data_IF_801905343757
#
_entry.id   IF_801905343757
#
_cell.length_a   1.000
_cell.length_b   1.000
_cell.length_c   1.000
_cell.angle_alpha   90.00
_cell.angle_beta   90.00
_cell.angle_gamma   90.00
#
_symmetry.space_group_name_H-M   'P 1'
#
loop_
_entity.id
_entity.type
_entity.pdbx_description
1 polymer ?
#
# COMPACT_ATOMS: atom_id res chain seq x y z
N UNK A 1 -50.16 26.99 19.19
CA UNK A 1 -49.03 26.91 20.34
C UNK A 1 -48.01 25.69 20.37
N UNK A 2 -47.63 25.72 19.15
CA UNK A 2 -46.91 24.31 19.44
C UNK A 2 -45.89 24.20 18.22
N UNK A 3 -44.76 24.43 17.97
CA UNK A 3 -43.90 25.18 17.19
C UNK A 3 -42.42 25.25 18.30
N UNK A 4 -42.19 24.66 19.67
CA UNK A 4 -41.34 25.04 20.21
C UNK A 4 -40.44 23.48 20.58
N UNK A 5 -41.55 22.60 20.88
CA UNK A 5 -41.02 21.38 21.24
C UNK A 5 -40.00 20.21 20.39
N UNK A 6 -40.17 20.45 18.73
CA UNK A 6 -39.66 19.80 18.06
C UNK A 6 -38.00 20.02 17.79
N UNK A 7 -37.39 21.21 18.15
CA UNK A 7 -36.25 21.64 18.13
C UNK A 7 -35.18 21.22 19.22
N UNK A 8 -35.48 20.96 20.36
CA UNK A 8 -35.02 20.43 21.48
C UNK A 8 -34.69 18.81 21.92
N UNK A 9 -35.88 18.12 21.33
CA UNK A 9 -35.53 16.76 21.06
C UNK A 9 -34.76 16.04 19.91
N UNK A 10 -35.14 16.74 18.69
CA UNK A 10 -33.81 16.61 18.07
C UNK A 10 -32.72 17.07 18.01
N UNK A 11 -32.06 18.11 18.60
CA UNK A 11 -31.01 18.46 19.49
C UNK A 11 -30.16 17.64 20.09
N UNK A 12 -31.35 17.34 21.18
CA UNK A 12 -30.85 16.19 22.42
C UNK A 12 -30.18 14.75 21.34
N UNK A 13 -31.39 14.25 20.56
CA UNK A 13 -30.54 13.16 19.55
C UNK A 13 -29.42 13.27 18.92
N UNK A 14 -29.20 14.45 18.22
CA UNK A 14 -28.07 14.71 17.68
C UNK A 14 -27.26 14.54 18.85
N UNK A 15 -27.23 15.41 19.50
CA UNK A 15 -25.98 15.57 20.95
C UNK A 15 -25.28 13.86 21.17
N UNK A 16 -26.57 13.53 21.38
CA UNK A 16 -26.27 11.37 21.52
C UNK A 16 -25.59 10.93 20.85
N UNK A 17 -26.26 10.94 19.78
CA UNK A 17 -25.41 10.17 18.45
C UNK A 17 -24.06 10.71 18.40
N UNK A 18 -23.60 12.10 18.45
CA UNK A 18 -22.44 12.54 18.02
C UNK A 18 -21.13 12.22 19.10
N UNK A 19 -22.04 12.16 20.78
CA UNK A 19 -20.99 11.85 21.87
C UNK A 19 -21.51 10.03 21.93
N UNK A 20 -21.85 9.27 21.06
CA UNK A 20 -21.87 7.81 20.98
C UNK A 20 -20.60 7.47 20.08
N UNK A 21 -20.93 8.40 18.92
CA UNK A 21 -19.43 7.91 17.90
C UNK A 21 -17.73 8.38 18.68
N UNK A 22 -17.56 8.99 19.40
CA UNK A 22 -16.57 9.20 20.29
C UNK A 22 -16.43 8.52 21.13
N UNK A 23 -17.26 7.37 21.79
CA UNK A 23 -16.76 6.37 23.05
C UNK A 23 -16.07 5.49 22.77
N UNK A 24 -16.50 5.19 20.75
CA UNK A 24 -15.14 3.64 20.50
C UNK A 24 -14.12 3.78 19.86
N UNK A 25 -13.45 4.94 19.97
CA UNK A 25 -11.70 5.32 19.94
C UNK A 25 -11.30 4.46 20.92
N UNK A 26 -10.92 3.57 20.50
CA UNK A 26 -9.57 2.62 21.59
C UNK A 26 -8.50 3.97 21.71
N UNK A 27 -8.43 4.37 22.88
CA UNK A 27 -7.60 5.15 23.96
C UNK A 27 -6.44 4.93 22.74
N UNK A 28 -5.66 5.23 22.66
CA UNK A 28 -4.30 5.07 22.19
C UNK A 28 -3.37 3.87 22.03
N UNK A 29 -3.38 3.35 20.73
CA UNK A 29 -2.18 2.58 20.54
C UNK A 29 -0.75 3.47 20.55
N UNK A 30 -0.77 2.98 22.12
CA UNK A 30 0.94 3.72 22.78
C UNK A 30 1.85 3.34 21.60
N UNK A 31 2.79 4.19 20.56
CA UNK A 31 3.58 3.16 19.85
C UNK A 31 4.53 2.87 21.04
N UNK A 32 5.18 1.60 20.77
CA UNK A 32 5.92 0.94 21.49
C UNK A 32 7.26 1.87 21.49
N UNK A 33 7.32 2.21 22.94
CA UNK A 33 8.42 3.54 23.52
C UNK A 33 10.18 2.19 23.39
N UNK A 34 10.17 0.94 23.13
CA UNK A 34 11.31 0.36 22.79
C UNK A 34 10.84 -0.38 21.92
N UNK A 35 11.77 -1.13 21.07
CA UNK A 35 11.27 -2.25 20.10
C UNK A 35 11.21 -3.70 21.33
N UNK A 36 10.67 -4.45 20.74
CA UNK A 36 10.83 -5.49 21.34
C UNK A 36 11.98 -6.40 21.33
N UNK A 37 12.44 -7.45 22.03
CA UNK A 37 13.54 -8.00 22.11
C UNK A 37 13.88 -8.94 21.32
N UNK A 38 12.69 -9.89 20.99
CA UNK A 38 12.41 -10.26 19.89
C UNK A 38 11.52 -10.36 18.73
N UNK A 39 11.67 -10.76 17.74
CA UNK A 39 10.67 -10.20 16.93
C UNK A 39 9.30 -10.65 16.93
N UNK A 40 8.13 -10.25 16.85
CA UNK A 40 6.94 -11.10 16.37
C UNK A 40 6.78 -12.18 16.19
N UNK A 41 6.17 -13.09 16.76
CA UNK A 41 5.87 -14.56 16.25
C UNK A 41 5.51 -14.60 14.91
N UNK A 42 4.68 -13.87 14.46
CA UNK A 42 4.05 -14.32 12.97
C UNK A 42 4.98 -13.15 11.90
N UNK A 43 6.41 -12.50 12.60
CA UNK A 43 7.04 -12.72 11.33
C UNK A 43 8.36 -13.54 11.05
N UNK A 44 7.89 -13.58 9.69
CA UNK A 44 8.61 -14.60 8.62
C UNK A 44 10.18 -13.85 8.57
N UNK A 45 11.18 -14.09 8.12
CA UNK A 45 12.30 -13.94 8.20
C UNK A 45 12.24 -14.01 6.54
N UNK A 46 12.75 -12.46 6.06
CA UNK A 46 12.61 -12.09 4.46
C UNK A 46 14.00 -12.72 3.70
N UNK A 47 13.32 -13.24 2.39
CA UNK A 47 14.85 -13.93 1.72
C UNK A 47 15.45 -13.14 1.17
N UNK A 48 17.15 -13.62 1.00
CA UNK A 48 18.15 -12.72 0.76
C UNK A 48 17.68 -11.74 -0.69
N UNK A 49 17.00 -12.51 -1.63
CA UNK A 49 17.17 -11.91 -2.76
C UNK A 49 15.12 -11.14 -2.75
N UNK A 50 14.71 -11.46 -1.21
CA UNK A 50 13.28 -10.28 -1.59
C UNK A 50 11.96 -11.30 -1.96
N UNK A 51 12.32 -12.85 -2.70
CA UNK A 51 11.58 -13.49 -3.14
C UNK A 51 9.73 -13.56 -2.84
N UNK A 52 10.21 -13.57 -1.37
CA UNK A 52 8.64 -13.61 -0.07
C UNK A 52 7.93 -12.32 -0.16
N UNK A 53 8.70 -11.33 -0.67
CA UNK A 53 7.96 -9.93 -0.49
C UNK A 53 6.81 -9.56 -1.61
N UNK A 54 5.74 -9.63 -1.14
CA UNK A 54 5.03 -9.61 -2.23
C UNK A 54 4.89 -8.06 -3.15
N UNK A 55 4.62 -8.34 -4.31
CA UNK A 55 4.61 -6.98 -5.59
C UNK A 55 2.94 -7.14 -6.36
N UNK A 56 3.00 -5.86 -6.57
CA UNK A 56 1.43 -5.32 -7.08
C UNK A 56 1.58 -6.39 -8.24
N UNK A 57 2.16 -6.40 -8.99
CA UNK A 57 1.89 -7.63 -10.14
C UNK A 57 2.82 -8.73 -10.39
N UNK A 58 2.59 -9.73 -11.10
CA UNK A 58 3.20 -10.65 -11.80
C UNK A 58 5.17 -10.35 -11.71
N UNK A 59 5.90 -11.01 -11.53
CA UNK A 59 7.42 -11.22 -10.73
C UNK A 59 7.64 -12.14 -11.92
N UNK A 60 8.58 -11.39 -13.11
CA UNK A 60 9.71 -12.08 -14.17
C UNK A 60 10.54 -12.06 -13.25
N UNK A 61 11.65 -13.05 -14.50
CA UNK A 61 13.05 -13.08 -13.74
C UNK A 61 14.16 -12.87 -15.48
N UNK A 62 14.63 -11.71 -15.15
CA UNK A 62 15.69 -12.20 -16.69
C UNK A 62 17.22 -11.99 -16.33
N UNK A 63 17.70 -13.48 -16.50
CA UNK A 63 19.35 -13.95 -16.96
C UNK A 63 20.50 -12.66 -16.89
N UNK A 64 21.19 -12.41 -16.46
CA UNK A 64 21.92 -11.71 -16.66
C UNK A 64 23.46 -11.79 -16.30
N UNK A 65 24.56 -11.89 -17.47
CA UNK A 65 25.97 -12.48 -17.41
C UNK A 65 26.57 -10.87 -17.25
N UNK A 66 27.32 -10.95 -16.03
CA UNK A 66 27.98 -9.33 -16.10
C UNK A 66 29.39 -9.54 -15.75
N UNK A 67 30.44 -9.15 -16.32
CA UNK A 67 31.89 -8.96 -15.47
C UNK A 67 32.34 -10.75 -15.08
N UNK A 68 31.76 -11.46 -15.32
CA UNK A 68 32.20 -12.45 -15.34
C UNK A 68 31.06 -13.19 -14.23
N UNK A 69 30.20 -13.01 -13.35
CA UNK A 69 29.18 -12.93 -13.14
C UNK A 69 27.74 -13.36 -13.70
N UNK A 70 27.00 -14.50 -13.00
CA UNK A 70 25.95 -14.47 -13.47
C UNK A 70 24.77 -13.83 -12.13
N UNK A 71 23.80 -12.81 -13.04
CA UNK A 71 22.97 -11.65 -12.11
C UNK A 71 21.38 -12.69 -12.20
N UNK A 72 20.11 -12.56 -11.49
CA UNK A 72 18.90 -12.49 -12.21
C UNK A 72 18.40 -11.42 -11.23
N UNK A 73 17.96 -10.99 -12.36
CA UNK A 73 16.84 -9.31 -12.14
C UNK A 73 15.67 -9.89 -12.10
N UNK A 74 14.80 -9.52 -10.78
CA UNK A 74 13.62 -9.61 -10.92
C UNK A 74 12.97 -7.88 -11.33
N UNK A 75 11.92 -8.41 -12.40
CA UNK A 75 10.96 -7.05 -12.88
C UNK A 75 9.63 -7.41 -12.71
N UNK A 76 8.91 -6.49 -12.87
CA UNK A 76 7.74 -6.67 -13.10
C UNK A 76 7.21 -6.14 -15.07
N UNK A 77 6.74 -6.88 -15.69
CA UNK A 77 5.82 -6.16 -16.94
C UNK A 77 4.35 -6.47 -16.93
N UNK A 78 4.20 -5.27 -17.13
CA UNK A 78 2.44 -4.63 -17.42
C UNK A 78 1.81 -4.15 -18.79
N UNK A 79 1.08 -5.08 -18.95
CA UNK A 79 0.29 -4.38 -20.55
C UNK A 79 -0.25 -3.08 -20.00
N UNK A 80 -0.46 -2.41 -21.49
CA UNK A 80 -1.35 -1.16 -21.32
C UNK A 80 -3.25 -2.13 -20.64
N UNK A 81 -4.10 -1.22 -20.23
CA UNK A 81 -5.05 -1.76 -19.86
C UNK A 81 -6.07 -1.39 -20.42
N UNK A 82 -5.77 -0.05 -21.42
CA UNK A 82 -6.30 0.77 -22.77
C UNK A 82 -5.67 0.62 -23.98
N UNK A 83 -6.12 1.18 -24.91
CA UNK A 83 -5.80 0.96 -26.15
C UNK A 83 -3.77 2.17 -26.00
N UNK A 84 -3.32 0.94 -26.54
CA UNK A 84 -1.47 0.84 -26.62
C UNK A 84 -1.15 2.06 -27.61
N UNK A 85 -0.54 3.15 -26.42
CA UNK A 85 -0.02 4.31 -27.04
C UNK A 85 0.99 4.43 -27.69
N UNK A 86 1.71 2.80 -28.01
CA UNK A 86 2.88 3.13 -29.21
C UNK A 86 4.19 3.12 -28.15
N UNK A 87 4.07 3.73 -26.90
CA UNK A 87 5.33 3.75 -26.06
C UNK A 87 5.41 3.06 -24.70
N UNK A 88 7.05 2.52 -24.38
CA UNK A 88 6.90 1.58 -23.50
C UNK A 88 8.07 2.80 -22.32
N UNK A 89 7.46 2.45 -20.77
CA UNK A 89 8.29 3.25 -19.68
C UNK A 89 9.04 2.47 -19.53
N UNK A 90 10.13 2.20 -19.10
CA UNK A 90 10.90 1.67 -17.65
C UNK A 90 11.34 1.95 -16.51
N UNK A 91 10.76 1.27 -15.73
CA UNK A 91 11.12 2.38 -14.38
C UNK A 91 12.31 1.68 -13.57
N UNK A 92 13.26 2.52 -12.69
CA UNK A 92 14.14 1.63 -12.03
C UNK A 92 13.84 2.77 -10.38
N UNK A 93 13.97 1.93 -10.03
CA UNK A 93 14.25 2.24 -8.49
C UNK A 93 15.33 3.00 -7.93
N UNK A 94 15.41 4.10 -6.82
CA UNK A 94 16.36 4.13 -6.13
C UNK A 94 17.18 3.65 -4.81
N UNK A 95 18.07 3.83 -4.30
CA UNK A 95 18.72 3.47 -3.39
C UNK A 95 17.75 2.36 -2.61
N UNK A 96 17.20 2.50 -1.81
CA UNK A 96 16.94 1.82 -0.57
C UNK A 96 15.55 1.15 -0.85
N UNK A 97 14.99 1.35 -2.04
CA UNK A 97 13.19 1.02 -2.47
C UNK A 97 13.63 -0.16 -3.66
N UNK A 98 12.39 -1.00 -3.84
CA UNK A 98 12.03 -1.74 -4.61
C UNK A 98 10.85 -1.90 -5.34
N UNK A 99 10.81 -2.18 -6.38
CA UNK A 99 10.29 -1.57 -7.69
C UNK A 99 8.46 -2.35 -6.96
N UNK A 100 8.03 -2.59 -5.77
CA UNK A 100 6.69 -2.78 -5.21
C UNK A 100 6.22 -1.79 -4.83
N UNK A 101 6.89 -0.38 -5.00
CA UNK A 101 6.51 0.77 -4.89
C UNK A 101 5.73 1.88 -5.81
N UNK A 102 6.16 1.07 -7.16
CA UNK A 102 5.87 1.67 -7.92
C UNK A 102 4.03 1.44 -8.53
N UNK A 103 3.32 0.46 -7.64
CA UNK A 103 2.31 -0.09 -7.96
C UNK A 103 0.86 0.83 -8.78
N UNK A 104 1.17 2.24 -7.54
CA UNK A 104 -0.19 3.18 -8.40
C UNK A 104 0.56 3.88 -9.59
N UNK A 105 1.93 4.38 -9.99
CA UNK A 105 2.34 4.33 -11.00
C UNK A 105 2.08 3.83 -12.30
N UNK A 106 2.63 2.23 -12.20
CA UNK A 106 2.43 1.52 -13.13
C UNK A 106 1.23 1.25 -13.71
N UNK A 107 -0.19 1.08 -12.59
CA UNK A 107 -1.28 1.49 -13.10
C UNK A 107 -2.05 2.45 -13.90
N UNK A 108 -1.42 3.67 -13.66
CA UNK A 108 -1.84 5.05 -13.97
C UNK A 108 -0.98 4.88 -15.48
N UNK A 109 -0.02 4.11 -15.50
CA UNK A 109 0.70 4.42 -17.14
C UNK A 109 -0.13 3.32 -18.03
N UNK A 110 -0.03 2.05 -17.24
CA UNK A 110 -1.20 1.08 -17.89
C UNK A 110 -2.49 1.81 -18.39
N UNK A 111 -3.42 2.39 -17.89
CA UNK A 111 -4.51 3.34 -18.21
C UNK A 111 -4.12 4.12 -18.86
N UNK A 112 -3.16 5.04 -19.01
CA UNK A 112 -2.98 5.39 -20.51
C UNK A 112 -2.19 5.54 -21.70
N UNK A 113 -2.07 3.71 -21.60
CA UNK A 113 -1.70 2.59 -23.10
C UNK A 113 -0.17 2.57 -22.97
N UNK A 114 0.23 2.92 -22.12
CA UNK A 114 2.32 2.66 -21.82
C UNK A 114 2.51 1.41 -22.01
#
# INVERSE_FOLDING_TARGET
MERTYSSLTQRLLAVVLIGAITFFCPVGSAGQSVPPSEPPADWSPTAIDYSNVPYPYPVQYLDVSLNGQDYRVAYMDVEPAGQPNGQTVVMFHGMNFFAAAFGVTIKALSEAGF
#
